data_IF_785637249338
#
_entry.id   IF_785637249338
#
_cell.length_a   1.000
_cell.length_b   1.000
_cell.length_c   1.000
_cell.angle_alpha   90.00
_cell.angle_beta   90.00
_cell.angle_gamma   90.00
#
_symmetry.space_group_name_H-M   'P 1'
#
loop_
_entity.id
_entity.type
_entity.pdbx_description
1 polymer ?
#
# COMPACT_ATOMS: atom_id res chain seq x y z
N UNK A 1 19.17 2.96 0.87
CA UNK A 1 18.37 3.37 -0.15
C UNK A 1 18.80 2.94 -1.81
N UNK A 2 17.84 1.79 -2.04
CA UNK A 2 17.66 0.94 -3.33
C UNK A 2 17.88 1.98 -4.34
N UNK A 3 19.03 1.88 -5.46
CA UNK A 3 19.39 3.25 -6.28
C UNK A 3 17.80 2.19 -7.53
N UNK A 4 16.89 3.23 -7.74
CA UNK A 4 15.84 2.83 -8.46
C UNK A 4 16.04 2.28 -9.77
N UNK A 5 17.99 2.39 -10.45
CA UNK A 5 17.98 2.02 -11.82
C UNK A 5 18.19 0.27 -11.57
N UNK A 6 18.54 -0.24 -10.26
CA UNK A 6 18.66 -1.44 -9.98
C UNK A 6 17.40 -2.08 -10.44
N UNK A 7 16.11 -1.42 -9.43
CA UNK A 7 14.52 -1.80 -9.90
C UNK A 7 14.04 -1.83 -11.14
N UNK A 8 14.71 -1.05 -11.75
CA UNK A 8 14.01 -0.62 -13.15
C UNK A 8 15.13 -1.68 -14.35
N UNK A 9 15.84 -1.65 -13.77
CA UNK A 9 17.50 -2.99 -14.98
C UNK A 9 16.20 -4.38 -14.00
N UNK A 10 16.12 -4.57 -13.41
CA UNK A 10 15.58 -6.11 -12.58
C UNK A 10 14.41 -6.61 -13.67
N UNK A 11 12.75 -5.11 -13.78
CA UNK A 11 12.27 -5.69 -14.33
C UNK A 11 12.30 -5.44 -15.85
N UNK A 12 13.33 -4.77 -16.58
CA UNK A 12 13.75 -4.68 -18.21
C UNK A 12 14.28 -6.60 -18.09
N UNK A 13 15.28 -7.00 -17.63
CA UNK A 13 15.39 -8.05 -17.17
C UNK A 13 14.42 -9.18 -17.70
N UNK A 14 13.49 -9.20 -16.63
CA UNK A 14 11.86 -10.06 -16.61
C UNK A 14 11.44 -10.03 -17.93
N UNK A 15 10.96 -8.34 -18.43
CA UNK A 15 10.35 -8.57 -19.76
C UNK A 15 10.85 -8.13 -20.97
N UNK A 16 12.33 -8.53 -21.27
CA UNK A 16 13.15 -8.08 -22.42
C UNK A 16 14.33 -8.56 -22.33
N UNK A 17 14.53 -9.40 -21.90
CA UNK A 17 16.23 -10.19 -22.14
C UNK A 17 16.85 -9.82 -23.11
N UNK A 18 16.74 -9.70 -24.56
CA UNK A 18 17.26 -9.71 -25.95
C UNK A 18 17.50 -8.29 -25.62
N UNK A 19 17.25 -7.26 -25.30
CA UNK A 19 17.20 -5.45 -25.42
C UNK A 19 18.16 -4.97 -24.16
N UNK A 20 18.62 -5.58 -23.59
CA UNK A 20 19.36 -5.14 -22.20
C UNK A 20 20.61 -4.23 -22.33
N UNK A 21 21.41 -4.65 -23.57
CA UNK A 21 22.88 -4.42 -23.72
C UNK A 21 23.07 -3.67 -25.08
N UNK A 22 21.61 -4.09 -25.95
CA UNK A 22 21.51 -3.45 -27.51
C UNK A 22 21.28 -2.28 -26.99
N UNK A 23 22.15 -1.35 -27.73
CA UNK A 23 22.16 0.43 -28.08
C UNK A 23 20.89 0.73 -29.27
N UNK A 24 19.86 -0.44 -29.68
CA UNK A 24 18.65 0.05 -30.43
C UNK A 24 18.20 0.74 -30.24
N UNK A 25 17.07 1.67 -31.23
CA UNK A 25 16.44 2.35 -30.88
C UNK A 25 14.68 1.76 -29.96
N UNK A 26 14.77 0.34 -30.94
CA UNK A 26 13.64 -0.50 -29.63
C UNK A 26 14.03 -0.75 -28.34
N UNK A 27 15.19 -0.76 -27.90
CA UNK A 27 15.61 -0.84 -26.31
C UNK A 27 15.44 0.29 -25.56
N UNK A 28 15.69 1.22 -26.40
CA UNK A 28 15.53 2.39 -25.43
C UNK A 28 13.88 3.04 -25.30
N UNK A 29 13.02 2.58 -26.27
CA UNK A 29 11.53 2.28 -26.25
C UNK A 29 10.98 1.90 -25.17
N UNK A 30 11.37 0.47 -24.89
CA UNK A 30 10.88 -0.22 -23.90
C UNK A 30 11.50 0.27 -22.37
N UNK A 31 13.23 0.71 -22.12
CA UNK A 31 12.87 0.98 -21.39
C UNK A 31 12.86 2.49 -20.92
N UNK A 32 12.51 3.70 -21.54
CA UNK A 32 11.02 4.71 -21.42
C UNK A 32 10.13 4.40 -20.98
N UNK A 33 9.34 3.23 -21.60
CA UNK A 33 8.16 2.76 -20.66
C UNK A 33 8.14 2.06 -19.30
N UNK A 34 9.23 1.00 -19.32
CA UNK A 34 9.98 0.71 -18.19
C UNK A 34 9.81 1.94 -16.85
N UNK A 35 10.37 2.74 -17.06
CA UNK A 35 10.65 4.02 -16.40
C UNK A 35 9.13 4.69 -15.81
N UNK A 36 8.57 5.15 -16.90
CA UNK A 36 7.35 5.87 -17.13
C UNK A 36 6.55 4.42 -16.24
N UNK A 37 6.43 3.40 -16.51
CA UNK A 37 5.34 2.79 -15.65
C UNK A 37 5.99 2.48 -13.77
N UNK A 38 7.15 2.53 -13.56
CA UNK A 38 7.87 2.88 -12.50
C UNK A 38 7.33 4.27 -11.81
N UNK A 39 7.23 5.58 -12.56
CA UNK A 39 7.31 6.57 -11.80
C UNK A 39 6.13 6.71 -11.64
N UNK A 40 4.74 6.12 -12.79
CA UNK A 40 3.24 6.32 -12.63
C UNK A 40 3.02 6.09 -11.35
N UNK A 41 3.48 4.40 -11.15
CA UNK A 41 3.44 3.71 -9.97
C UNK A 41 3.72 4.35 -8.71
N UNK A 42 4.86 4.75 -8.54
CA UNK A 42 5.47 5.78 -7.18
C UNK A 42 4.48 7.11 -7.21
N UNK A 43 4.08 7.56 -8.43
CA UNK A 43 3.19 8.59 -7.82
C UNK A 43 2.12 8.55 -7.61
N UNK A 44 1.28 7.57 -8.11
CA UNK A 44 0.34 6.91 -7.21
C UNK A 44 0.70 6.34 -5.70
N UNK A 45 1.34 5.62 -5.78
CA UNK A 45 2.17 5.56 -4.05
C UNK A 45 2.36 6.90 -3.57
N UNK A 46 2.82 7.47 -4.04
CA UNK A 46 3.14 9.13 -3.20
C UNK A 46 1.28 9.86 -2.87
N UNK A 47 0.53 9.30 -3.62
CA UNK A 47 -0.27 10.05 -3.07
C UNK A 47 -1.62 9.54 -2.47
N UNK A 48 -0.66 8.12 -2.34
CA UNK A 48 -1.54 7.16 -1.14
C UNK A 48 -1.10 7.73 0.16
N UNK A 49 0.46 8.15 0.37
CA UNK A 49 0.96 8.22 1.26
C UNK A 49 0.01 9.34 2.81
N UNK A 50 -0.86 9.75 2.26
CA UNK A 50 -1.41 10.52 3.53
C UNK A 50 -2.66 9.40 3.76
N UNK A 51 -2.98 8.80 2.97
CA UNK A 51 -4.16 7.57 3.78
C UNK A 51 -3.14 6.00 3.78
N UNK A 52 -2.19 6.52 3.82
CA UNK A 52 -1.08 4.72 3.81
C UNK A 52 -1.67 3.84 5.35
N UNK A 53 -1.82 5.01 6.20
CA UNK A 53 -1.75 4.04 7.37
C UNK A 53 -3.34 3.42 7.27
N UNK A 54 -4.66 4.49 6.89
CA UNK A 54 -5.62 3.72 6.45
C UNK A 54 -5.87 2.54 5.55
N UNK A 55 -4.98 3.01 4.69
CA UNK A 55 -5.36 1.60 3.64
C UNK A 55 -4.80 0.47 4.01
N UNK A 56 -3.90 0.50 5.09
CA UNK A 56 -2.80 -0.70 5.23
C UNK A 56 -3.85 -1.29 6.48
N UNK A 57 -4.22 -0.52 6.97
CA UNK A 57 -5.53 -0.81 8.18
C UNK A 57 -7.08 -1.71 7.85
N UNK A 58 -7.09 -1.48 6.55
CA UNK A 58 -8.47 -1.93 5.57
C UNK A 58 -7.41 -3.18 4.85
N UNK A 59 -6.21 -2.93 4.32
CA UNK A 59 -5.78 -4.30 4.25
C UNK A 59 -5.28 -5.25 5.09
N UNK A 60 -4.80 -4.69 6.10
CA UNK A 60 -4.32 -5.30 7.18
C UNK A 60 -6.05 -6.15 7.54
N UNK A 61 -7.11 -5.57 7.69
CA UNK A 61 -8.20 -5.67 7.80
C UNK A 61 -8.80 -7.07 7.43
N UNK A 62 -8.29 -7.02 6.12
CA UNK A 62 -8.71 -8.03 5.15
C UNK A 62 -7.96 -9.11 5.11
N UNK A 63 -6.49 -9.14 4.93
CA UNK A 63 -5.72 -10.32 4.93
C UNK A 63 -5.13 -11.18 6.35
N UNK A 64 -5.08 -10.33 7.28
CA UNK A 64 -4.67 -10.58 8.37
C UNK A 64 -5.67 -12.30 8.89
N UNK A 65 -7.06 -11.51 8.82
CA UNK A 65 -7.99 -13.22 9.08
C UNK A 65 -7.50 -13.94 8.20
N UNK A 66 -7.57 -14.07 6.91
CA UNK A 66 -7.23 -14.73 5.75
C UNK A 66 -5.97 -15.53 5.86
N UNK A 67 -4.59 -14.81 6.38
CA UNK A 67 -3.45 -15.22 6.67
C UNK A 67 -3.23 -16.00 8.06
N UNK A 68 -3.89 -15.91 8.72
CA UNK A 68 -3.56 -16.18 9.71
C UNK A 68 -4.48 -16.82 10.85
N UNK A 69 -5.97 -17.52 9.98
CA UNK A 69 -7.14 -18.13 10.26
C UNK A 69 -7.12 -19.10 8.77
N UNK A 70 -7.69 -18.53 8.04
CA UNK A 70 -8.40 -19.22 6.92
C UNK A 70 -7.36 -20.48 6.52
N UNK A 71 -5.63 -19.59 6.42
CA UNK A 71 -4.56 -20.55 5.52
C UNK A 71 -4.43 -21.81 6.70
N UNK A 72 -3.75 -21.64 7.82
CA UNK A 72 -4.09 -23.07 8.35
C UNK A 72 -4.98 -23.87 8.39
N UNK A 73 -6.27 -23.41 8.20
CA UNK A 73 -7.34 -24.25 8.17
C UNK A 73 -7.36 -24.96 7.21
N UNK A 74 -6.98 -24.33 6.08
CA UNK A 74 -6.63 -24.83 4.82
C UNK A 74 -5.47 -25.81 4.73
N UNK A 75 -4.62 -25.76 5.61
CA UNK A 75 -3.41 -26.44 5.32
C UNK A 75 -3.63 -27.70 6.37
N UNK A 76 -4.28 -27.48 7.36
CA UNK A 76 -4.82 -28.66 8.27
C UNK A 76 -5.71 -29.63 7.76
N UNK A 77 -7.02 -29.38 7.10
CA UNK A 77 -7.73 -30.18 6.07
C UNK A 77 -7.02 -30.48 5.11
N UNK A 78 -6.01 -30.31 4.46
CA UNK A 78 -5.45 -30.53 3.64
C UNK A 78 -4.22 -31.63 3.75
N UNK A 79 -3.67 -31.63 5.07
CA UNK A 79 -2.82 -32.09 5.84
C UNK A 79 -3.25 -33.57 6.52
N UNK A 80 -4.52 -33.68 6.94
CA UNK A 80 -5.35 -34.56 7.49
C UNK A 80 -5.99 -35.08 6.25
N UNK A 81 -6.12 -34.88 4.97
CA UNK A 81 -6.85 -35.48 3.79
C UNK A 81 -5.45 -36.82 3.15
N UNK A 82 -4.04 -35.69 3.24
CA UNK A 82 -3.16 -36.63 2.82
C UNK A 82 -2.83 -37.54 4.22
N UNK A 83 -2.74 -37.58 5.31
CA UNK A 83 -2.56 -38.17 6.70
C UNK A 83 -3.61 -39.33 7.09
N UNK A 84 -4.63 -39.31 6.41
CA UNK A 84 -5.59 -40.16 6.72
C UNK A 84 -5.69 -41.50 6.66
N UNK A 85 -4.82 -42.20 7.83
CA UNK A 85 -5.08 -43.69 7.59
C UNK A 85 -6.19 -44.03 7.96
N UNK A 86 -6.64 -44.77 6.92
CA UNK A 86 -8.14 -45.21 6.77
C UNK A 86 -8.47 -45.85 8.03
N UNK A 87 -9.66 -44.98 8.66
CA UNK A 87 -10.66 -45.21 9.87
C UNK A 87 -10.57 -44.01 10.66
N UNK A 88 -10.03 -42.98 10.70
CA UNK A 88 -10.17 -41.66 11.54
C UNK A 88 -10.43 -40.50 10.32
N UNK A 89 -12.14 -40.58 10.95
CA UNK A 89 -12.46 -39.11 10.18
C UNK A 89 -12.30 -38.07 10.93
N UNK A 90 -12.45 -36.51 10.39
CA UNK A 90 -12.40 -35.39 11.59
C UNK A 90 -13.64 -35.75 12.35
N UNK A 91 -13.33 -35.38 13.67
CA UNK A 91 -14.32 -35.37 14.51
C UNK A 91 -15.15 -34.58 15.00
N UNK A 92 -16.71 -34.27 14.93
CA UNK A 92 -17.59 -33.29 15.08
C UNK A 92 -16.96 -32.40 16.44
N UNK A 93 -16.19 -32.19 16.83
CA UNK A 93 -15.84 -31.42 17.90
C UNK A 93 -14.86 -30.23 17.24
N UNK A 94 -14.04 -31.31 16.31
CA UNK A 94 -13.23 -30.38 15.29
C UNK A 94 -13.82 -29.53 14.33
N UNK A 95 -14.89 -30.40 13.73
CA UNK A 95 -15.64 -29.27 12.78
C UNK A 95 -16.32 -28.44 13.41
N UNK A 96 -16.66 -28.23 14.92
CA UNK A 96 -17.18 -27.29 15.36
C UNK A 96 -16.13 -26.15 15.42
N UNK A 97 -14.82 -26.24 16.03
CA UNK A 97 -13.80 -25.75 16.14
C UNK A 97 -13.72 -24.73 14.92
N UNK A 98 -13.38 -25.40 13.77
CA UNK A 98 -13.13 -25.01 12.56
C UNK A 98 -14.07 -24.09 12.33
N UNK A 99 -15.70 -24.41 12.65
CA UNK A 99 -16.55 -23.65 12.09
C UNK A 99 -16.66 -21.85 12.87
N UNK A 100 -16.10 -22.25 14.10
CA UNK A 100 -16.62 -21.13 15.17
C UNK A 100 -14.88 -20.26 14.57
N UNK A 101 -14.01 -20.93 14.32
CA UNK A 101 -12.78 -19.78 13.83
C UNK A 101 -13.19 -18.96 12.66
N UNK A 102 -13.88 -20.04 11.51
CA UNK A 102 -14.17 -19.40 10.37
C UNK A 102 -15.27 -18.33 10.58
N UNK A 103 -16.53 -18.68 11.34
CA UNK A 103 -17.11 -17.51 11.67
C UNK A 103 -16.60 -16.05 12.21
N UNK A 104 -15.46 -16.08 13.19
CA UNK A 104 -14.95 -15.33 14.00
C UNK A 104 -13.98 -14.55 12.61
N UNK A 105 -13.64 -15.31 11.48
CA UNK A 105 -12.76 -14.43 10.98
C UNK A 105 -13.41 -13.99 10.20
N UNK A 106 -14.06 -14.16 9.46
CA UNK A 106 -15.33 -13.60 8.03
C UNK A 106 -15.99 -12.83 9.27
N UNK A 107 -16.37 -12.09 10.66
CA UNK A 107 -16.87 -11.48 11.26
C UNK A 107 -15.70 -10.65 11.61
N UNK A 108 -14.78 -10.37 12.27
CA UNK A 108 -13.40 -9.71 11.83
C UNK A 108 -12.93 -9.19 10.31
N UNK A 109 -13.29 -9.88 9.83
CA UNK A 109 -12.94 -9.45 8.22
C UNK A 109 -13.97 -8.37 8.00
N UNK A 110 -15.49 -8.85 8.07
CA UNK A 110 -16.73 -7.53 7.49
C UNK A 110 -16.83 -6.41 8.43
N UNK A 111 -16.31 -6.49 9.90
CA UNK A 111 -16.65 -5.44 11.02
C UNK A 111 -15.36 -5.15 10.63
N UNK A 112 -13.93 -5.65 10.79
CA UNK A 112 -12.62 -4.24 10.46
C UNK A 112 -12.59 -3.77 8.83
N UNK A 113 -12.92 -4.22 8.09
CA UNK A 113 -13.41 -3.83 7.03
C UNK A 113 -14.42 -2.40 6.70
N UNK A 114 -15.22 -2.73 7.28
CA UNK A 114 -16.58 -1.88 7.78
C UNK A 114 -15.70 -0.35 8.41
N UNK A 115 -15.38 -1.00 9.59
CA UNK A 115 -15.01 0.06 10.20
C UNK A 115 -13.63 0.98 10.27
N UNK A 116 -12.78 0.20 9.02
CA UNK A 116 -11.78 1.29 8.15
C UNK A 116 -12.38 2.20 7.09
N UNK A 117 -13.01 1.14 6.32
CA UNK A 117 -13.95 1.93 5.71
C UNK A 117 -14.94 3.05 5.82
N UNK A 118 -15.15 3.40 7.20
CA UNK A 118 -16.20 4.24 7.42
C UNK A 118 -15.32 5.21 8.30
N UNK A 119 -14.02 4.98 8.77
CA UNK A 119 -13.01 5.67 9.01
C UNK A 119 -12.22 6.50 7.85
N UNK A 120 -12.45 5.88 6.88
CA UNK A 120 -12.03 6.86 5.38
C UNK A 120 -13.17 7.72 5.09
N UNK A 121 -14.18 7.19 4.89
CA UNK A 121 -15.33 8.33 4.37
C UNK A 121 -15.47 9.11 5.32
N UNK A 122 -15.22 9.16 6.39
CA UNK A 122 -15.40 10.34 7.28
C UNK A 122 -13.96 11.39 7.03
N UNK A 123 -13.25 11.36 7.41
CA UNK A 123 -12.07 11.79 6.77
C UNK A 123 -11.38 11.77 5.47
N UNK A 124 -12.45 11.71 4.70
CA UNK A 124 -11.97 11.86 3.09
C UNK A 124 -11.98 13.29 2.90
N UNK A 125 -12.59 14.26 3.74
CA UNK A 125 -12.14 15.79 3.22
C UNK A 125 -10.45 16.32 4.07
N UNK A 126 -10.24 15.31 5.10
CA UNK A 126 -8.83 15.63 5.29
C UNK A 126 -7.44 14.95 4.67
N UNK A 127 -7.78 14.18 3.85
CA UNK A 127 -6.74 13.39 3.22
C UNK A 127 -6.58 14.83 2.02
N UNK A 128 -7.51 15.46 1.61
CA UNK A 128 -6.51 16.59 0.34
C UNK A 128 -6.13 16.00 -0.90
N UNK A 129 -6.37 16.73 -1.75
CA UNK A 129 -6.04 16.77 -3.29
C UNK A 129 -4.57 16.13 -3.07
N UNK A 130 -4.61 15.03 -4.36
CA UNK A 130 -3.15 14.52 -4.97
C UNK A 130 -1.96 15.60 -4.57
N UNK A 131 -0.80 16.12 -4.12
CA UNK A 131 0.16 16.88 -3.68
C UNK A 131 -0.50 18.17 -3.08
N UNK A 132 -1.70 18.48 -3.12
CA UNK A 132 -2.22 19.67 -1.60
C UNK A 132 -1.23 19.39 -0.65
N UNK A 133 -0.94 20.74 -0.39
CA UNK A 133 -0.29 21.14 1.11
C UNK A 133 -0.78 20.91 1.90
N UNK A 134 -0.85 19.78 3.15
CA UNK A 134 -1.84 19.86 3.88
C UNK A 134 -0.67 20.24 5.14
N UNK A 135 -1.13 21.31 5.60
CA UNK A 135 -0.27 21.79 6.30
C UNK A 135 -1.25 21.73 7.59
N UNK A 136 -2.58 21.69 7.75
CA UNK A 136 -3.21 21.48 8.82
C UNK A 136 -2.77 19.62 9.85
N UNK A 137 -2.72 20.43 10.60
CA UNK A 137 -2.28 19.47 12.35
C UNK A 137 -1.03 18.92 11.99
N UNK A 138 0.02 19.37 10.78
CA UNK A 138 1.61 19.13 11.34
C UNK A 138 2.24 20.27 11.11
N UNK A 139 1.60 21.51 10.84
CA UNK A 139 2.36 23.02 11.08
C UNK A 139 0.92 23.98 11.44
N UNK A 140 1.13 24.83 12.45
CA UNK A 140 -0.25 25.69 12.73
C UNK A 140 -0.44 27.00 11.58
N UNK A 141 0.40 27.12 10.98
CA UNK A 141 0.09 27.95 9.77
C UNK A 141 0.72 27.34 8.22
N UNK A 142 0.20 27.71 7.37
CA UNK A 142 0.65 27.44 5.58
C UNK A 142 1.47 28.50 5.44
N UNK A 143 2.59 28.99 6.50
CA UNK A 143 3.37 29.93 6.45
C UNK A 143 4.71 28.74 6.33
N UNK A 144 5.24 29.05 5.11
CA UNK A 144 6.64 28.44 4.76
C UNK A 144 8.08 29.09 6.13
N UNK A 145 8.27 28.43 6.94
CA UNK A 145 8.88 28.92 7.99
C UNK A 145 10.14 28.57 7.73
N UNK A 146 10.86 29.83 7.14
CA UNK A 146 12.55 29.55 6.90
C UNK A 146 13.03 29.05 8.01
N UNK A 147 12.61 29.02 8.81
CA UNK A 147 13.57 28.40 10.18
C UNK A 147 13.78 26.40 10.04
N UNK A 148 13.24 26.04 9.57
CA UNK A 148 13.80 24.82 9.32
C UNK A 148 14.69 24.39 7.89
N UNK A 149 15.39 23.74 8.14
CA UNK A 149 16.86 23.04 7.86
C UNK A 149 16.56 22.64 6.28
N UNK A 150 17.17 23.73 4.98
CA UNK A 150 16.81 23.17 4.05
C UNK A 150 15.38 23.86 2.79
N UNK A 151 15.00 24.72 4.09
CA UNK A 151 13.53 25.59 3.29
C UNK A 151 13.92 27.14 2.90
N UNK A 152 15.00 27.35 3.52
CA UNK A 152 15.72 28.67 3.76
C UNK A 152 15.13 29.75 2.33
N UNK A 153 16.04 28.64 0.82
CA UNK A 153 15.76 29.72 0.00
C UNK A 153 14.47 29.34 -0.83
N UNK A 154 13.28 28.63 -0.47
CA UNK A 154 11.98 28.51 -1.30
C UNK A 154 11.45 29.59 -0.71
N UNK A 155 11.40 29.73 0.96
CA UNK A 155 10.65 30.67 1.61
C UNK A 155 10.68 31.79 1.62
N UNK A 156 12.10 32.21 1.36
CA UNK A 156 12.53 33.51 1.25
C UNK A 156 12.87 34.39 -0.05
N UNK A 157 12.42 33.77 -1.08
CA UNK A 157 11.91 34.36 -2.63
C UNK A 157 11.44 35.62 -2.35
N UNK A 158 12.03 36.64 -2.43
CA UNK A 158 11.35 37.86 -2.80
C UNK A 158 10.35 38.34 -3.96
N UNK A 159 8.80 37.95 -3.17
CA UNK A 159 7.68 37.89 -4.03
C UNK A 159 6.36 37.40 -3.78
N UNK A 160 6.27 36.70 -2.45
CA UNK A 160 5.21 35.85 -2.84
C UNK A 160 3.90 36.42 -1.66
N UNK A 161 4.90 37.34 -0.47
CA UNK A 161 3.80 37.58 0.42
C UNK A 161 3.21 38.89 0.49
N UNK A 162 3.01 39.94 -0.82
CA UNK A 162 2.88 41.38 -0.66
C UNK A 162 1.60 41.46 -1.07
N UNK A 163 0.69 40.64 -1.21
CA UNK A 163 -1.32 41.18 -1.36
C UNK A 163 -2.01 40.08 -0.66
N UNK A 164 -2.31 40.26 0.28
CA UNK A 164 -3.90 40.10 0.87
C UNK A 164 -3.59 39.73 2.32
N UNK A 165 -3.43 41.29 2.89
CA UNK A 165 -4.23 41.70 3.94
C UNK A 165 -5.54 42.90 3.65
N UNK A 166 -6.52 42.03 4.01
CA UNK A 166 -7.73 42.37 3.83
C UNK A 166 -8.98 41.34 4.04
#
# INVERSE_FOLDING_TARGET
VIKAIVACRGIQYMVARPSLDSDSAYAWRIWVLIVMVVLSVSWTFAQVVPFFVDLTNVVGACMTPAGNWILPIILYIRCFSDSATKGHGISVAEWCVIALELSISIVLTVAGTYVAGDQILQNWHTYGGPFGCHCEDMWNTCECSATHAGMEELCLAPGAGAGLAR
#
